data_IF_440284537166
#
_entry.id   IF_440284537166
#
_cell.length_a   1.000
_cell.length_b   1.000
_cell.length_c   1.000
_cell.angle_alpha   90.00
_cell.angle_beta   90.00
_cell.angle_gamma   90.00
#
_symmetry.space_group_name_H-M   'P 1'
#
loop_
_entity.id
_entity.type
_entity.pdbx_description
1 polymer ?
#
# COMPACT_ATOMS: atom_id res chain seq x y z
N UNK A 1 13.45 -17.81 -3.10
CA UNK A 1 12.51 -18.39 -3.65
C UNK A 1 11.65 -19.47 -2.75
N UNK A 2 10.58 -19.35 -2.95
CA UNK A 2 9.47 -20.42 -2.00
C UNK A 2 9.02 -19.97 -0.53
N UNK A 3 9.38 -18.74 -0.17
CA UNK A 3 8.61 -17.89 1.03
C UNK A 3 7.27 -17.43 0.51
N UNK A 4 6.63 -17.40 1.67
CA UNK A 4 4.90 -16.33 1.38
C UNK A 4 5.33 -15.27 0.84
N UNK A 5 4.25 -14.70 -0.40
CA UNK A 5 4.21 -14.01 -1.40
C UNK A 5 4.21 -12.55 -0.31
N UNK A 6 5.12 -11.75 -0.58
CA UNK A 6 4.27 -10.20 0.18
C UNK A 6 4.62 -8.79 -0.22
N UNK A 7 3.81 -7.90 0.25
CA UNK A 7 3.80 -6.92 -0.78
C UNK A 7 4.84 -6.23 -0.76
N UNK A 8 5.43 -5.75 0.41
CA UNK A 8 6.74 -5.14 0.60
C UNK A 8 8.19 -5.67 -0.34
N UNK A 9 8.02 -7.28 -0.44
CA UNK A 9 8.66 -7.96 -1.44
C UNK A 9 8.57 -7.58 -2.64
N UNK A 10 6.95 -7.28 -3.36
CA UNK A 10 6.69 -7.26 -4.50
C UNK A 10 6.82 -6.17 -4.65
N UNK A 11 6.73 -4.66 -3.88
CA UNK A 11 7.53 -3.57 -4.01
C UNK A 11 8.98 -3.60 -4.99
N UNK A 12 9.47 -3.98 -4.47
CA UNK A 12 10.83 -4.37 -4.46
C UNK A 12 11.36 -4.79 -5.50
N UNK A 13 10.83 -6.34 -6.01
CA UNK A 13 10.90 -6.90 -7.32
C UNK A 13 10.14 -6.19 -8.33
N UNK A 14 8.70 -5.14 -8.38
CA UNK A 14 7.83 -5.20 -9.46
C UNK A 14 8.70 -3.39 -9.74
N UNK A 15 9.43 -2.50 -8.48
CA UNK A 15 10.15 -1.66 -8.96
C UNK A 15 11.62 -2.25 -9.69
N UNK A 16 12.23 -2.85 -9.22
CA UNK A 16 13.55 -3.05 -10.31
C UNK A 16 13.22 -3.51 -11.21
N UNK A 17 12.61 -4.15 -11.54
CA UNK A 17 11.49 -4.54 -13.22
C UNK A 17 11.01 -3.40 -14.16
N UNK A 18 10.45 -2.11 -13.10
CA UNK A 18 10.08 -1.62 -13.84
C UNK A 18 11.23 -0.24 -14.22
N UNK A 19 12.55 -0.64 -13.36
CA UNK A 19 13.48 0.84 -13.79
C UNK A 19 14.49 0.07 -14.61
N UNK A 20 14.57 -1.38 -14.65
CA UNK A 20 14.81 -2.30 -15.69
C UNK A 20 14.22 -2.68 -17.07
N UNK A 21 12.98 -1.54 -17.57
CA UNK A 21 12.60 -1.97 -18.33
C UNK A 21 11.90 -3.59 -18.91
N UNK A 22 12.09 -4.15 -17.72
CA UNK A 22 11.77 -5.99 -17.43
C UNK A 22 9.94 -6.25 -16.75
N UNK A 23 9.32 -5.01 -16.88
CA UNK A 23 7.57 -5.45 -16.90
C UNK A 23 6.91 -6.35 -17.52
N UNK A 24 7.52 -6.57 -18.67
CA UNK A 24 7.19 -7.93 -19.40
C UNK A 24 6.91 -9.45 -19.19
N UNK A 25 7.94 -9.29 -17.77
CA UNK A 25 7.79 -10.71 -17.32
C UNK A 25 7.22 -11.28 -16.20
N UNK A 26 6.09 -9.53 -15.67
CA UNK A 26 5.26 -9.79 -14.82
C UNK A 26 3.94 -10.17 -15.45
N UNK A 27 3.19 -11.04 -15.21
CA UNK A 27 1.57 -11.12 -14.92
C UNK A 27 0.99 -10.02 -14.54
N UNK A 28 0.50 -9.10 -15.14
CA UNK A 28 -0.03 -7.99 -14.45
C UNK A 28 -1.38 -8.39 -13.71
N UNK A 29 -2.67 -9.06 -14.38
CA UNK A 29 -3.74 -9.36 -14.13
C UNK A 29 -3.25 -10.05 -12.68
N UNK A 30 -2.58 -11.26 -12.64
CA UNK A 30 -2.44 -12.33 -11.73
C UNK A 30 -1.84 -11.59 -10.42
N UNK A 31 -0.82 -10.67 -11.00
CA UNK A 31 -0.12 -9.99 -9.36
C UNK A 31 -1.22 -8.56 -9.22
N UNK A 32 -1.82 -7.80 -9.76
CA UNK A 32 -3.17 -7.45 -9.61
C UNK A 32 -4.17 -7.50 -8.57
N UNK A 33 -4.49 -8.66 -8.95
CA UNK A 33 -5.19 -9.61 -8.47
C UNK A 33 -4.91 -9.63 -6.98
N UNK A 34 -3.97 -10.46 -6.86
CA UNK A 34 -3.13 -10.67 -5.72
C UNK A 34 -2.97 -9.19 -4.92
N UNK A 35 -2.48 -8.35 -5.01
CA UNK A 35 -2.20 -7.07 -4.90
C UNK A 35 -3.52 -6.18 -4.60
N UNK A 36 -4.93 -6.27 -4.89
CA UNK A 36 -5.87 -5.41 -4.77
C UNK A 36 -6.63 -6.65 -3.57
N UNK A 37 -6.71 -7.64 -3.83
CA UNK A 37 -6.89 -8.60 -2.50
C UNK A 37 -6.28 -8.70 -1.08
N UNK A 38 -5.05 -7.72 -1.16
CA UNK A 38 -4.91 -7.12 0.18
C UNK A 38 -5.75 -5.94 1.00
N UNK A 39 -6.72 -5.40 0.21
CA UNK A 39 -7.63 -4.27 1.01
C UNK A 39 -8.54 -4.84 1.64
N UNK A 40 -8.15 -4.80 3.32
CA UNK A 40 -9.45 -5.64 3.68
C UNK A 40 -10.41 -4.90 4.02
N UNK A 41 -11.97 -5.34 4.69
CA UNK A 41 -13.14 -4.67 5.12
C UNK A 41 -13.28 -2.94 5.85
N UNK A 42 -11.58 -2.89 6.64
CA UNK A 42 -11.91 -1.52 7.30
C UNK A 42 -10.98 -0.25 6.51
N UNK A 43 -11.18 -1.19 5.14
CA UNK A 43 -10.02 -0.40 4.23
C UNK A 43 -8.85 0.15 4.08
N UNK A 44 -8.05 -0.85 5.02
CA UNK A 44 -6.48 -0.20 4.94
C UNK A 44 -6.52 -1.54 4.54
N UNK A 45 -4.80 -1.44 3.70
CA UNK A 45 -3.94 -2.77 3.03
C UNK A 45 -3.42 -3.71 4.01
N UNK A 46 -3.28 -4.73 4.17
CA UNK A 46 -2.57 -6.02 4.37
C UNK A 46 -1.11 -6.20 3.69
N UNK A 47 0.21 -6.82 4.50
CA UNK A 47 1.02 -7.64 3.44
C UNK A 47 1.09 -8.16 2.59
N UNK A 48 -0.08 -9.56 3.57
CA UNK A 48 -0.45 -10.82 2.71
C UNK A 48 -1.06 -11.34 3.70
N UNK A 49 -2.32 -12.17 2.99
CA UNK A 49 -3.35 -13.01 3.35
C UNK A 49 -3.15 -12.98 4.73
N UNK A 50 -4.93 -12.92 5.36
CA UNK A 50 -4.74 -13.06 6.78
C UNK A 50 -4.29 -12.57 7.89
N UNK A 51 -3.83 -11.39 7.53
CA UNK A 51 -3.10 -10.14 7.92
C UNK A 51 -4.37 -9.12 8.49
N UNK A 52 -3.51 -8.46 9.45
CA UNK A 52 -3.81 -7.20 9.73
C UNK A 52 -3.38 -6.09 8.76
N UNK A 53 -4.73 -5.05 8.54
CA UNK A 53 -3.87 -3.54 7.89
C UNK A 53 -3.11 -2.70 8.48
N UNK A 54 -2.24 -2.53 7.72
CA UNK A 54 -0.89 -1.31 8.50
C UNK A 54 -0.78 -0.35 7.51
N UNK A 55 -0.56 0.38 7.49
CA UNK A 55 -0.66 2.25 6.55
C UNK A 55 0.49 2.41 5.87
N UNK A 56 1.30 1.49 6.44
CA UNK A 56 2.58 1.46 4.87
C UNK A 56 2.58 0.59 3.82
N UNK A 57 1.59 -0.37 4.27
CA UNK A 57 1.02 -1.38 2.83
C UNK A 57 0.32 -0.30 1.92
N UNK A 58 -0.18 1.15 2.29
CA UNK A 58 -0.87 2.20 1.43
C UNK A 58 0.16 2.62 0.44
N UNK A 59 1.63 2.30 0.20
CA UNK A 59 2.67 2.64 -0.61
C UNK A 59 3.05 1.62 -0.93
N UNK A 60 3.16 0.56 -0.71
CA UNK A 60 4.10 -0.77 -1.25
C UNK A 60 3.04 -1.27 -2.16
N UNK A 61 1.47 -1.27 -1.69
CA UNK A 61 0.55 -1.69 -2.79
C UNK A 61 0.20 -1.06 -3.71
N UNK A 62 -0.06 -0.02 -3.56
CA UNK A 62 -0.31 1.13 -4.25
C UNK A 62 0.83 1.30 -5.85
N UNK A 63 1.88 1.51 -4.97
CA UNK A 63 2.95 1.84 -6.36
C UNK A 63 3.39 0.78 -6.61
N UNK A 64 2.90 -0.63 -6.33
CA UNK A 64 2.90 -2.08 -7.13
C UNK A 64 1.78 -2.07 -7.99
N UNK A 65 0.84 -1.69 -8.04
CA UNK A 65 -0.32 -1.48 -8.52
C UNK A 65 -0.14 -0.90 -10.03
N UNK A 66 0.13 0.86 -9.43
CA UNK A 66 0.43 1.96 -10.09
C UNK A 66 1.58 1.62 -11.76
N UNK A 67 3.02 0.91 -10.87
CA UNK A 67 3.83 0.10 -12.24
C UNK A 67 3.25 -0.45 -13.48
N UNK A 68 2.17 -1.53 -12.67
CA UNK A 68 1.32 -2.04 -13.60
C UNK A 68 0.07 -1.75 -13.95
N UNK A 69 -0.28 -0.75 -13.93
CA UNK A 69 -1.44 0.14 -14.54
C UNK A 69 -2.93 -0.54 -13.79
N UNK A 70 -2.91 -1.07 -12.58
CA UNK A 70 -4.26 -1.63 -11.98
C UNK A 70 -4.49 -0.62 -10.75
N UNK A 71 -3.99 0.25 -10.18
CA UNK A 71 -4.20 0.82 -9.28
C UNK A 71 -6.19 1.16 -9.28
N UNK A 72 -6.42 1.87 -9.95
CA UNK A 72 -7.94 1.32 -10.45
C UNK A 72 -9.10 0.36 -9.76
N UNK A 73 -8.00 -0.96 -9.30
CA UNK A 73 -9.19 -1.83 -8.79
C UNK A 73 -9.23 -1.57 -6.79
N UNK A 74 -8.40 -0.89 -6.52
CA UNK A 74 -8.66 0.08 -5.36
C UNK A 74 -9.39 0.06 -4.80
N UNK A 75 -10.56 0.61 -3.71
CA UNK A 75 -11.41 1.75 -2.74
C UNK A 75 -10.43 2.72 -2.68
N UNK A 76 -9.97 4.02 -3.21
CA UNK A 76 -9.00 5.02 -3.18
C UNK A 76 -9.74 5.94 -1.75
N UNK A 77 -11.37 5.49 -1.47
CA UNK A 77 -12.02 7.03 -0.70
C UNK A 77 -11.59 5.88 0.69
N UNK A 78 -12.12 4.35 0.71
CA UNK A 78 -11.90 3.92 1.75
C UNK A 78 -10.29 3.86 2.39
N UNK A 79 -9.67 3.77 1.33
CA UNK A 79 -8.27 3.87 1.82
C UNK A 79 -7.74 5.13 2.65
N UNK A 80 -7.92 5.90 1.47
CA UNK A 80 -7.65 7.46 2.18
C UNK A 80 -8.52 7.53 3.84
N UNK A 81 -9.29 7.19 3.75
CA UNK A 81 -10.49 7.46 5.06
C UNK A 81 -9.12 6.63 6.25
N UNK A 82 -8.89 5.72 5.90
CA UNK A 82 -8.08 4.63 6.63
C UNK A 82 -6.49 5.39 7.51
N UNK A 83 -6.01 6.07 6.21
CA UNK A 83 -4.55 6.51 6.19
C UNK A 83 -4.85 7.73 7.64
N UNK A 84 -6.34 8.22 7.64
CA UNK A 84 -6.37 9.44 8.15
C UNK A 84 -7.00 9.40 9.40
N UNK A 85 -7.57 8.52 9.37
CA UNK A 85 -7.90 7.57 10.83
C UNK A 85 -6.74 7.37 12.09
N UNK A 86 -5.65 6.87 11.20
CA UNK A 86 -4.44 6.16 11.96
C UNK A 86 -3.77 7.82 11.69
N UNK A 87 -4.11 9.12 11.61
CA UNK A 87 -3.45 10.18 12.11
C UNK A 87 -3.45 10.69 13.51
N UNK A 88 -2.59 10.60 13.97
CA UNK A 88 -2.36 11.87 15.47
C UNK A 88 -3.03 13.56 15.12
N UNK A 89 -4.00 13.57 15.67
CA UNK A 89 -4.55 14.88 15.39
C UNK A 89 -4.23 15.85 16.29
N UNK A 90 -3.98 15.33 17.36
CA UNK A 90 -3.50 16.16 18.86
C UNK A 90 -1.40 17.20 18.33
N UNK A 91 -0.83 15.32 18.12
CA UNK A 91 0.55 16.06 18.38
C UNK A 91 1.44 15.63 16.70
N UNK A 92 0.04 15.01 15.77
CA UNK A 92 0.63 14.90 14.63
C UNK A 92 1.56 13.46 14.37
N UNK A 93 1.75 13.58 13.36
CA UNK A 93 2.34 12.02 12.94
C UNK A 93 1.33 10.81 12.39
N UNK A 94 1.42 9.77 11.47
CA UNK A 94 1.12 8.69 11.60
C UNK A 94 1.58 7.31 11.92
N UNK A 95 0.43 6.70 12.49
CA UNK A 95 0.48 5.45 13.34
C UNK A 95 0.43 4.35 11.84
N UNK A 96 0.88 3.13 12.10
CA UNK A 96 0.67 1.98 11.23
C UNK A 96 -0.71 1.85 11.47
N UNK A 97 -2.06 1.52 12.50
CA UNK A 97 -3.35 1.26 12.89
C UNK A 97 -3.95 2.60 13.57
N UNK A 98 -5.11 2.73 13.35
CA UNK A 98 -5.74 3.77 14.34
C UNK A 98 -5.35 3.71 15.80
N UNK A 99 -5.41 4.25 16.69
CA UNK A 99 -5.13 4.22 18.09
C UNK A 99 -3.79 3.60 18.80
N UNK A 100 -2.71 3.27 17.83
CA UNK A 100 -1.46 3.08 17.75
C UNK A 100 -0.37 4.49 17.50
N UNK A 101 0.57 4.16 18.39
CA UNK A 101 1.56 4.99 18.21
C UNK A 101 2.05 5.30 17.27
N UNK A 102 2.41 6.99 17.03
CA UNK A 102 3.20 7.42 15.58
C UNK A 102 4.70 6.99 15.19
N UNK A 103 5.09 6.82 14.22
CA UNK A 103 6.16 7.48 14.07
C UNK A 103 6.75 7.76 12.49
N UNK A 104 7.98 7.56 12.86
CA UNK A 104 8.55 8.48 11.16
C UNK A 104 8.33 7.94 10.42
N UNK A 105 7.99 6.70 10.25
CA UNK A 105 8.41 5.47 8.90
C UNK A 105 6.88 5.52 8.54
N UNK A 106 5.44 4.72 9.47
CA UNK A 106 4.28 5.02 9.11
C UNK A 106 4.09 6.82 8.24
N UNK A 107 4.73 7.55 9.39
CA UNK A 107 4.19 9.38 8.77
C UNK A 107 4.61 9.14 7.61
N UNK A 108 5.70 8.62 7.04
CA UNK A 108 6.34 8.78 5.43
C UNK A 108 5.46 8.11 4.64
N UNK A 109 5.24 6.87 4.45
CA UNK A 109 4.40 6.15 3.90
C UNK A 109 2.83 6.42 3.93
N UNK A 110 2.22 7.01 5.10
CA UNK A 110 1.04 7.03 5.05
C UNK A 110 0.72 8.74 4.26
N UNK A 111 2.16 9.52 4.12
CA UNK A 111 2.02 11.19 3.04
C UNK A 111 2.02 10.27 2.25
N UNK A 112 3.23 9.20 1.87
CA UNK A 112 3.24 9.48 0.01
C UNK A 112 2.18 8.27 -0.04
N UNK A 113 1.58 7.54 0.59
CA UNK A 113 0.15 6.76 -0.13
C UNK A 113 -0.95 7.86 -0.40
N UNK A 114 -1.37 8.84 0.48
CA UNK A 114 -2.18 9.94 0.32
C UNK A 114 -1.48 10.75 -1.05
N UNK A 115 -0.24 11.28 -1.05
CA UNK A 115 -0.07 11.74 -2.54
C UNK A 115 -0.47 10.87 -3.59
N UNK A 116 -0.13 9.25 -3.64
CA UNK A 116 -0.59 8.17 -4.51
C UNK A 116 -2.04 8.77 -4.89
N UNK A 117 -3.06 8.69 -3.89
CA UNK A 117 -4.68 8.91 -3.66
C UNK A 117 -4.79 10.18 -4.35
N UNK A 118 -4.20 11.20 -4.52
CA UNK A 118 -4.55 12.44 -5.14
C UNK A 118 -5.28 13.36 -4.02
N UNK A 119 -4.94 12.87 -2.85
CA UNK A 119 -5.32 13.86 -1.67
C UNK A 119 -5.02 15.05 -1.81
N UNK A 120 -6.16 16.08 -1.82
CA UNK A 120 -5.58 17.88 -1.89
C UNK A 120 -5.27 18.21 -0.94
N UNK A 121 -4.65 17.82 0.29
CA UNK A 121 -4.30 18.61 1.54
C UNK A 121 -4.61 19.47 2.53
#
# INVERSE_FOLDING_TARGET
PGAESHAGQIFCCVGALAITGALSHVDRDLLGWWLCEREVKTGGLNGRPEKLADVCYSWWVLSSLIMIDRVHWIDKEKLKKFILDCQDKENGGISDRPDDAVDVFHTFFGIAGLSLLEYPG
#
